data_IF_655424560710
#
_entry.id   IF_655424560710
#
_cell.length_a   1.000
_cell.length_b   1.000
_cell.length_c   1.000
_cell.angle_alpha   90.00
_cell.angle_beta   90.00
_cell.angle_gamma   90.00
#
_symmetry.space_group_name_H-M   'P 1'
#
loop_
_entity.id
_entity.type
_entity.pdbx_description
1 polymer ?
#
# COMPACT_ATOMS: atom_id res chain seq x y z
N UNK A 1 7.86 14.02 16.63
CA UNK A 1 8.15 13.52 14.99
C UNK A 1 8.12 14.86 14.31
N UNK A 2 9.39 14.93 13.32
CA UNK A 2 9.23 15.97 12.49
C UNK A 2 8.65 15.64 11.54
N UNK A 3 8.20 16.31 10.23
CA UNK A 3 7.61 16.16 9.28
C UNK A 3 8.52 15.35 8.11
N UNK A 4 9.92 15.37 7.95
CA UNK A 4 10.54 14.58 7.22
C UNK A 4 10.40 12.86 7.68
N UNK A 5 10.48 12.58 8.77
CA UNK A 5 9.99 10.97 9.46
C UNK A 5 8.92 11.10 9.33
N UNK A 6 7.52 11.25 8.99
CA UNK A 6 6.54 11.27 9.02
C UNK A 6 5.78 10.85 7.17
N UNK A 7 6.21 11.92 6.40
CA UNK A 7 6.46 11.72 4.71
C UNK A 7 7.29 10.20 4.49
N UNK A 8 8.22 10.14 5.29
CA UNK A 8 8.92 8.50 4.85
C UNK A 8 8.45 7.41 5.71
N UNK A 9 7.86 7.40 6.49
CA UNK A 9 6.69 6.46 7.00
C UNK A 9 5.22 6.35 5.84
N UNK A 10 4.97 7.23 6.05
CA UNK A 10 3.73 7.12 4.48
C UNK A 10 4.09 6.32 3.40
N UNK A 11 4.95 7.00 2.77
CA UNK A 11 5.61 6.15 1.72
C UNK A 11 6.42 5.10 2.24
N UNK A 12 6.96 4.75 2.76
CA UNK A 12 7.76 3.39 3.29
C UNK A 12 6.41 2.31 2.99
N UNK A 13 5.14 2.98 3.26
CA UNK A 13 3.85 1.72 3.60
C UNK A 13 3.25 1.72 2.41
N UNK A 14 3.88 2.58 1.19
CA UNK A 14 3.22 2.29 -0.76
C UNK A 14 4.63 0.99 -1.13
N UNK A 15 3.84 0.52 -1.86
CA UNK A 15 4.41 -0.53 -2.66
C UNK A 15 5.51 0.84 -4.35
N UNK A 16 6.58 -0.22 -4.13
CA UNK A 16 6.84 0.99 -5.68
C UNK A 16 5.69 0.67 -6.70
N UNK A 17 5.83 1.60 -7.57
CA UNK A 17 4.55 1.23 -8.64
C UNK A 17 5.51 0.46 -9.45
N UNK A 18 4.75 -0.46 -10.48
CA UNK A 18 4.67 -1.49 -11.06
C UNK A 18 5.11 -2.46 -10.41
N UNK A 19 5.00 -2.58 -8.58
CA UNK A 19 4.94 -4.36 -8.38
C UNK A 19 3.75 -5.28 -8.63
N UNK A 20 4.21 -6.41 -8.84
CA UNK A 20 3.27 -7.34 -9.01
C UNK A 20 2.96 -7.91 -7.64
N UNK A 21 1.68 -7.66 -7.04
CA UNK A 21 1.57 -8.12 -5.58
C UNK A 21 1.12 -9.69 -5.64
N UNK A 22 1.38 -11.05 -5.29
CA UNK A 22 1.13 -11.90 -5.57
C UNK A 22 -0.06 -12.28 -4.59
N UNK A 23 -1.16 -12.84 -4.50
CA UNK A 23 -1.85 -13.17 -4.04
C UNK A 23 -2.66 -14.94 -3.61
N UNK A 24 -3.01 -15.08 -2.71
CA UNK A 24 -2.91 -16.80 -2.37
C UNK A 24 -4.15 -16.89 -1.51
N UNK A 25 -5.01 -17.61 -1.67
CA UNK A 25 -5.95 -18.28 -0.29
C UNK A 25 -5.06 -19.69 0.10
N UNK A 26 -5.38 -18.81 1.81
CA UNK A 26 -4.76 -20.18 2.39
C UNK A 26 -5.70 -21.82 1.85
N UNK A 27 -6.76 -20.97 2.57
CA UNK A 27 -8.42 -22.04 2.26
C UNK A 27 -9.76 -21.00 1.95
N UNK A 28 -11.23 -21.50 1.92
CA UNK A 28 -12.12 -21.08 1.66
C UNK A 28 -12.87 -21.57 0.73
N UNK A 29 -14.39 -20.97 0.76
CA UNK A 29 -15.19 -21.45 -0.25
C UNK A 29 -15.24 -20.36 -1.38
N UNK A 30 -15.41 -21.07 -2.89
CA UNK A 30 -14.83 -20.90 -3.70
C UNK A 30 -15.78 -19.49 -4.08
N UNK A 31 -17.09 -19.50 -4.02
CA UNK A 31 -17.74 -17.84 -4.08
C UNK A 31 -17.54 -16.78 -3.74
N UNK A 32 -16.76 -16.92 -2.28
CA UNK A 32 -16.06 -16.22 -1.38
C UNK A 32 -14.49 -15.72 -1.94
N UNK A 33 -14.05 -16.66 -2.47
CA UNK A 33 -12.75 -16.67 -3.30
C UNK A 33 -13.07 -15.56 -4.92
N UNK A 34 -13.80 -16.07 -5.30
CA UNK A 34 -14.21 -15.24 -6.53
C UNK A 34 -14.71 -13.99 -6.41
N UNK A 35 -15.30 -13.22 -5.48
CA UNK A 35 -15.56 -12.21 -4.80
C UNK A 35 -14.39 -11.03 -4.74
N UNK A 36 -13.26 -11.95 -4.00
CA UNK A 36 -12.45 -11.42 -4.00
C UNK A 36 -11.48 -11.37 -5.26
N UNK A 37 -10.89 -12.55 -6.07
CA UNK A 37 -10.48 -11.87 -7.29
C UNK A 37 -11.31 -11.16 -8.25
N UNK A 38 -12.80 -10.69 -8.27
CA UNK A 38 -13.21 -9.71 -8.94
C UNK A 38 -13.13 -8.50 -8.43
N UNK A 39 -12.95 -7.82 -6.45
CA UNK A 39 -12.25 -6.88 -6.49
C UNK A 39 -11.12 -6.55 -6.73
N UNK A 40 -9.89 -7.39 -6.40
CA UNK A 40 -8.48 -7.31 -7.20
C UNK A 40 -9.01 -6.84 -8.51
N UNK A 41 -9.56 -7.06 -9.29
CA UNK A 41 -9.80 -6.57 -10.91
C UNK A 41 -10.22 -5.40 -10.97
N UNK A 42 -11.24 -5.46 -10.06
CA UNK A 42 -11.93 -3.42 -9.87
C UNK A 42 -11.19 -2.38 -9.80
N UNK A 43 -10.21 -3.37 -8.88
CA UNK A 43 -8.77 -2.15 -8.84
C UNK A 43 -8.05 -1.81 -9.95
N UNK A 44 -7.63 -2.81 -10.00
CA UNK A 44 -7.06 -3.16 -11.46
C UNK A 44 -7.52 -2.43 -12.99
N UNK A 45 -8.58 -2.35 -13.15
CA UNK A 45 -9.42 -1.88 -14.63
C UNK A 45 -9.54 -0.33 -14.05
N UNK A 46 -8.82 0.02 -13.09
CA UNK A 46 -8.31 1.87 -12.94
C UNK A 46 -7.19 2.04 -14.05
N UNK A 47 -7.29 1.21 -14.71
CA UNK A 47 -5.27 1.34 -15.22
C UNK A 47 -4.36 1.77 -14.33
N UNK A 48 -4.15 0.96 -13.27
CA UNK A 48 -2.80 1.36 -12.21
C UNK A 48 -2.03 0.03 -12.74
N UNK A 49 -0.44 1.16 -12.29
CA UNK A 49 1.11 0.42 -12.60
C UNK A 49 0.92 -1.24 -11.12
N UNK A 50 0.30 -0.86 -10.53
CA UNK A 50 0.17 -2.73 -10.11
C UNK A 50 -0.51 -3.14 -10.53
N UNK A 51 0.23 -4.45 -10.38
CA UNK A 51 -0.05 -6.36 -10.94
C UNK A 51 -0.55 -6.48 -9.81
N UNK A 52 -1.97 -7.85 -10.37
CA UNK A 52 -2.42 -9.08 -9.42
C UNK A 52 -2.41 -9.87 -10.11
N UNK A 53 -1.68 -11.01 -8.58
CA UNK A 53 -1.68 -12.40 -9.75
C UNK A 53 -1.79 -13.29 -8.56
N UNK A 54 -2.60 -13.59 -8.75
CA UNK A 54 -3.33 -15.40 -7.68
C UNK A 54 -2.26 -16.36 -8.17
N UNK A 55 -1.63 -17.14 -6.60
CA UNK A 55 -0.52 -17.87 -7.01
C UNK A 55 -1.51 -19.46 -6.43
N UNK A 56 -0.73 -20.25 -6.39
CA UNK A 56 -2.07 -21.61 -5.83
C UNK A 56 -1.07 -21.89 -4.42
N UNK A 57 0.41 -21.66 -4.40
CA UNK A 57 1.40 -21.87 -3.12
C UNK A 57 1.17 -20.42 -2.07
N UNK A 58 0.43 -20.45 -0.99
CA UNK A 58 0.86 -19.49 0.09
C UNK A 58 1.94 -18.50 0.31
N UNK A 59 3.16 -19.66 0.53
CA UNK A 59 4.15 -19.52 0.62
C UNK A 59 5.42 -18.56 -0.50
N UNK A 60 4.16 -18.13 -1.93
CA UNK A 60 4.80 -17.55 -2.70
C UNK A 60 4.73 -15.96 -2.86
N UNK A 61 3.40 -16.18 -2.13
CA UNK A 61 2.35 -14.99 -1.61
C UNK A 61 2.77 -13.61 -1.09
N UNK A 62 2.71 -12.25 -1.44
CA UNK A 62 3.18 -11.46 -0.40
C UNK A 62 2.01 -11.54 0.59
N UNK A 63 0.42 -11.76 -0.42
CA UNK A 63 -0.62 -11.12 0.22
C UNK A 63 -1.50 -12.46 0.43
N UNK A 64 -1.77 -13.11 1.69
CA UNK A 64 -1.78 -14.34 2.33
C UNK A 64 -3.56 -14.15 3.01
N UNK A 65 -4.35 -14.36 2.10
CA UNK A 65 -5.91 -14.58 2.58
C UNK A 65 -6.19 -15.40 3.35
N UNK A 66 -7.11 -15.01 4.07
CA UNK A 66 -7.93 -16.11 5.08
C UNK A 66 -9.18 -15.82 5.24
N UNK A 67 -10.38 -16.48 5.39
CA UNK A 67 -11.64 -16.47 5.70
C UNK A 67 -11.92 -16.81 7.18
N UNK A 68 -12.17 -16.84 8.05
CA UNK A 68 -12.21 -16.66 9.48
C UNK A 68 -13.21 -15.60 9.59
N UNK A 69 -13.90 -16.45 10.11
CA UNK A 69 -15.27 -16.15 10.12
C UNK A 69 -15.09 -15.52 11.87
N UNK A 70 -14.12 -15.77 12.92
CA UNK A 70 -14.30 -15.18 13.74
C UNK A 70 -12.95 -14.71 14.50
N UNK A 71 -12.40 -14.03 12.98
CA UNK A 71 -11.35 -12.86 13.00
C UNK A 71 -11.91 -11.93 12.58
N UNK A 72 -13.16 -11.76 11.84
CA UNK A 72 -13.44 -10.21 11.74
C UNK A 72 -12.50 -10.31 10.24
N UNK A 73 -13.08 -8.60 9.34
CA UNK A 73 -12.16 -8.36 8.09
C UNK A 73 -11.06 -7.74 8.58
N UNK A 74 -10.15 -8.01 8.00
CA UNK A 74 -8.98 -6.58 8.05
C UNK A 74 -7.50 -7.36 6.92
N UNK A 75 -7.17 -6.01 7.19
CA UNK A 75 -5.24 -7.27 5.81
C UNK A 75 -4.07 -5.63 6.81
N UNK A 76 -3.01 -5.78 6.71
CA UNK A 76 -2.41 -5.10 6.99
C UNK A 76 -1.94 -3.94 5.86
N UNK A 77 -1.26 -2.84 5.82
CA UNK A 77 -1.56 -1.82 5.57
C UNK A 77 -0.14 -2.10 4.74
N UNK A 78 -0.39 -2.01 3.19
CA UNK A 78 0.63 -1.80 2.17
C UNK A 78 1.96 -2.57 2.85
N UNK A 79 3.37 -2.20 2.44
CA UNK A 79 4.63 -2.74 2.48
C UNK A 79 4.65 -3.78 3.72
N UNK A 80 3.61 -3.14 5.08
CA UNK A 80 3.87 -3.45 6.09
C UNK A 80 3.30 -5.46 6.16
N UNK A 81 2.83 -5.72 4.67
CA UNK A 81 2.87 -7.02 4.54
C UNK A 81 3.95 -7.97 4.48
N UNK A 82 4.79 -7.59 4.23
CA UNK A 82 5.97 -8.01 4.22
C UNK A 82 7.12 -8.39 5.38
N UNK A 83 6.46 -7.19 7.02
CA UNK A 83 6.90 -7.53 7.90
C UNK A 83 6.53 -8.99 8.51
N UNK A 84 5.47 -10.13 7.95
CA UNK A 84 4.50 -10.82 8.41
C UNK A 84 5.21 -12.30 7.76
N UNK A 85 4.89 -13.07 8.84
CA UNK A 85 5.49 -14.55 8.58
C UNK A 85 5.10 -15.34 7.47
N UNK A 86 5.43 -16.08 6.69
CA UNK A 86 5.37 -16.20 5.16
C UNK A 86 4.16 -17.17 5.98
N UNK A 87 3.92 -17.95 7.03
CA UNK A 87 2.94 -18.96 7.10
C UNK A 87 1.52 -18.61 7.79
N UNK A 88 1.32 -17.02 8.15
CA UNK A 88 0.62 -16.08 8.76
C UNK A 88 -0.66 -15.45 7.64
N UNK A 89 -1.56 -15.20 8.05
CA UNK A 89 -2.34 -14.66 6.95
C UNK A 89 -2.11 -12.77 6.74
N UNK A 90 -2.27 -12.26 5.80
CA UNK A 90 -2.13 -11.10 5.68
C UNK A 90 -3.00 -10.15 5.26
N UNK A 91 -4.58 -10.75 5.01
CA UNK A 91 -5.42 -10.64 4.98
C UNK A 91 -6.77 -11.21 5.70
N UNK A 92 -7.69 -10.76 6.33
CA UNK A 92 -8.74 -12.04 6.50
C UNK A 92 -10.16 -11.43 5.70
N UNK A 93 -10.87 -12.45 6.13
CA UNK A 93 -12.81 -11.88 5.91
C UNK A 93 -13.97 -12.43 6.78
N UNK A 94 -14.04 -11.96 7.41
CA UNK A 94 -15.14 -12.64 8.44
C UNK A 94 -16.08 -13.06 8.34
N UNK A 95 -17.25 -12.50 6.82
CA UNK A 95 -17.96 -12.93 6.71
C UNK A 95 -18.17 -13.29 5.24
N UNK A 96 -19.85 -13.26 4.07
CA UNK A 96 -19.89 -13.26 3.67
C UNK A 96 -19.38 -12.26 2.43
N UNK A 97 -19.03 -12.58 1.34
CA UNK A 97 -18.34 -11.56 0.34
C UNK A 97 -19.16 -11.27 -0.68
N UNK A 98 -20.40 -12.49 -0.86
CA UNK A 98 -20.92 -12.69 -2.14
C UNK A 98 -22.27 -11.32 -2.33
N UNK A 99 -22.91 -10.68 -1.00
CA UNK A 99 -23.43 -9.14 -1.33
C UNK A 99 -22.64 -8.39 -1.40
N UNK A 100 -23.73 -7.10 -1.48
CA UNK A 100 -23.21 -6.31 -1.87
C UNK A 100 -22.24 -5.18 -0.85
N UNK A 101 -22.31 -5.49 0.39
CA UNK A 101 -21.34 -5.22 1.94
C UNK A 101 -20.32 -5.91 1.41
N UNK A 102 -20.29 -7.45 1.59
CA UNK A 102 -19.02 -7.98 1.46
C UNK A 102 -18.73 -7.97 -0.07
N UNK A 103 -18.72 -7.15 -1.23
CA UNK A 103 -18.16 -6.53 -2.29
C UNK A 103 -17.16 -5.52 -1.66
N UNK A 104 -18.04 -4.66 -0.80
CA UNK A 104 -17.61 -3.76 -0.34
C UNK A 104 -16.48 -3.63 0.72
N UNK A 105 -15.94 -4.99 1.58
CA UNK A 105 -15.43 -5.29 2.21
C UNK A 105 -14.35 -5.83 1.48
N UNK A 106 -14.17 -6.67 0.91
CA UNK A 106 -13.11 -7.16 -0.11
C UNK A 106 -12.20 -5.83 -0.71
N UNK A 107 -12.98 -5.10 -1.54
CA UNK A 107 -12.42 -3.51 -2.00
C UNK A 107 -11.47 -2.76 -0.95
N UNK A 108 -12.03 -2.69 0.33
CA UNK A 108 -11.56 -2.01 1.65
C UNK A 108 -10.61 -2.54 1.87
N UNK A 109 -10.64 -3.89 2.09
CA UNK A 109 -8.95 -4.82 2.67
C UNK A 109 -8.27 -4.79 1.58
N UNK A 110 -8.34 -4.56 0.16
CA UNK A 110 -7.39 -4.68 -0.85
C UNK A 110 -7.50 -3.46 -0.99
N UNK A 111 -7.41 -2.43 -0.94
CA UNK A 111 -7.46 -0.85 -0.48
C UNK A 111 -6.27 -0.81 0.08
N UNK A 112 -6.45 -1.25 1.54
CA UNK A 112 -5.62 -1.69 2.62
C UNK A 112 -3.74 -2.03 2.20
N UNK A 113 -4.47 -3.64 1.43
CA UNK A 113 -3.14 -3.98 0.98
C UNK A 113 -2.34 -2.68 0.04
N UNK A 114 -3.19 -1.95 -0.78
CA UNK A 114 -2.23 -0.94 -1.59
C UNK A 114 -1.89 0.42 -1.06
N UNK A 115 -1.84 0.22 0.64
CA UNK A 115 -1.54 1.44 1.60
C UNK A 115 -2.49 2.53 1.80
N UNK A 116 -4.11 2.58 1.11
CA UNK A 116 -4.81 3.53 1.61
C UNK A 116 -5.26 3.06 3.42
N UNK A 117 -4.80 4.40 4.17
CA UNK A 117 -5.56 3.92 5.40
C UNK A 117 -6.97 4.44 5.38
N UNK A 118 -7.50 4.33 6.71
CA UNK A 118 -9.09 4.60 6.64
C UNK A 118 -9.17 5.99 6.59
N UNK A 119 -10.30 6.24 6.17
CA UNK A 119 -10.64 7.85 5.69
C UNK A 119 -11.55 8.39 6.83
N UNK A 120 -11.72 8.10 8.05
CA UNK A 120 -12.63 8.63 9.30
C UNK A 120 -11.21 9.26 9.85
N UNK A 121 -10.29 8.77 10.25
CA UNK A 121 -9.03 8.91 10.51
C UNK A 121 -8.46 10.03 9.88
N UNK A 122 -8.99 10.34 8.80
CA UNK A 122 -8.18 11.69 8.00
C UNK A 122 -8.34 12.80 9.07
N UNK A 123 -7.13 14.12 9.58
CA UNK A 123 -7.24 14.93 10.67
C UNK A 123 -8.41 16.23 9.97
N UNK A 124 -8.78 15.95 9.00
CA UNK A 124 -9.43 16.69 8.15
C UNK A 124 -11.01 16.73 7.92
N UNK A 125 -11.58 14.99 8.68
CA UNK A 125 -12.75 14.70 8.62
C UNK A 125 -13.64 16.08 9.65
N UNK A 126 -12.53 16.42 10.38
CA UNK A 126 -13.67 17.10 11.87
C UNK A 126 -14.49 16.08 12.75
N UNK A 127 -14.10 15.40 12.44
CA UNK A 127 -15.28 13.83 13.20
C UNK A 127 -14.64 14.00 15.14
N UNK A 128 -15.54 14.42 15.56
CA UNK A 128 -15.30 14.64 17.19
C UNK A 128 -16.73 13.45 17.95
N UNK A 129 -15.41 12.33 18.39
CA UNK A 129 -15.97 11.18 18.30
C UNK A 129 -16.88 11.38 19.99
N UNK A 130 -17.93 10.33 20.35
CA UNK A 130 -18.50 10.37 21.61
C UNK A 130 -18.25 9.11 21.72
N UNK A 131 -16.02 8.94 22.14
CA UNK A 131 -15.67 7.97 22.58
C UNK A 131 -16.03 7.02 23.71
N UNK A 132 -16.87 7.29 24.72
CA UNK A 132 -17.47 6.22 25.31
C UNK A 132 -18.28 5.31 24.73
N UNK A 133 -19.28 6.21 23.65
CA UNK A 133 -20.41 5.05 22.99
C UNK A 133 -19.40 4.46 21.89
N UNK A 134 -18.64 4.77 21.36
CA UNK A 134 -17.25 4.59 20.01
C UNK A 134 -16.95 2.57 20.94
N UNK A 135 -16.11 3.13 21.75
CA UNK A 135 -15.62 2.07 22.67
C UNK A 135 -16.73 0.94 22.71
N UNK A 136 -18.13 1.32 23.56
CA UNK A 136 -19.43 0.38 23.83
C UNK A 136 -20.01 -0.13 22.74
N UNK A 137 -19.53 0.29 21.33
CA UNK A 137 -20.56 0.07 20.41
C UNK A 137 -19.84 -1.08 19.56
N UNK A 138 -18.05 -0.98 19.33
CA UNK A 138 -16.94 -1.80 18.79
C UNK A 138 -16.49 -2.96 19.89
N UNK A 139 -16.90 -2.73 21.34
CA UNK A 139 -17.01 -4.11 22.24
C UNK A 139 -17.90 -5.24 22.41
N UNK A 140 -18.76 -4.74 21.27
CA UNK A 140 -20.19 -5.67 20.95
C UNK A 140 -20.22 -6.84 19.86
N UNK A 141 -21.29 -7.30 19.23
CA UNK A 141 -20.82 -7.92 18.01
C UNK A 141 -21.27 -7.08 16.87
N UNK A 142 -20.18 -7.65 15.65
CA UNK A 142 -19.81 -8.65 15.38
C UNK A 142 -18.09 -8.32 15.62
N UNK A 143 -17.85 -7.61 16.31
CA UNK A 143 -16.57 -6.90 16.32
C UNK A 143 -15.58 -7.59 17.50
N UNK A 144 -16.49 -7.34 18.73
CA UNK A 144 -15.98 -8.00 20.03
C UNK A 144 -14.54 -7.39 20.17
N UNK A 145 -14.15 -5.72 19.99
CA UNK A 145 -12.99 -5.36 20.36
C UNK A 145 -12.22 -5.01 21.72
N UNK A 146 -11.29 -4.95 22.00
CA UNK A 146 -10.46 -4.71 23.13
C UNK A 146 -10.26 -2.80 22.98
N UNK A 147 -10.68 -2.18 23.96
CA UNK A 147 -10.23 -0.51 23.92
C UNK A 147 -9.21 -0.18 22.27
N UNK A 148 -8.12 -1.08 23.08
CA UNK A 148 -6.66 -0.23 22.43
C UNK A 148 -6.74 -0.77 20.96
N UNK A 149 -7.76 -1.61 20.33
CA UNK A 149 -7.67 -2.10 18.67
C UNK A 149 -9.22 -1.32 18.42
N UNK A 150 -10.02 -1.03 19.23
CA UNK A 150 -10.84 0.56 18.58
C UNK A 150 -10.14 1.60 18.78
N UNK A 151 -9.03 1.60 19.77
CA UNK A 151 -8.50 2.84 19.42
C UNK A 151 -7.49 3.42 18.07
N UNK A 152 -7.06 2.11 17.84
CA UNK A 152 -6.08 2.18 16.88
C UNK A 152 -7.10 2.11 15.49
N UNK A 153 -7.95 1.68 15.59
CA UNK A 153 -8.83 1.57 14.02
C UNK A 153 -9.87 2.34 13.89
N UNK A 154 -10.50 3.15 15.24
CA UNK A 154 -11.28 4.27 15.09
C UNK A 154 -10.89 5.93 15.54
N UNK A 155 -10.48 5.43 16.43
CA UNK A 155 -10.28 6.68 17.54
C UNK A 155 -8.78 8.13 16.94
N UNK A 156 -7.69 6.83 16.79
CA UNK A 156 -6.85 7.45 16.50
C UNK A 156 -6.87 8.48 14.99
N UNK A 157 -6.50 9.45 15.07
CA UNK A 157 -6.30 10.47 14.11
C UNK A 157 -4.82 10.31 13.39
N UNK A 158 -4.80 10.14 11.95
CA UNK A 158 -3.64 10.13 11.18
C UNK A 158 -3.15 11.99 11.05
N UNK A 159 -1.77 12.14 11.14
CA UNK A 159 -1.20 13.28 11.28
C UNK A 159 -1.89 13.87 9.92
N UNK A 160 -1.81 15.33 10.11
CA UNK A 160 -2.25 16.15 8.97
C UNK A 160 -0.81 16.14 7.87
N UNK A 161 0.17 15.79 7.86
CA UNK A 161 1.01 15.09 7.02
C UNK A 161 0.79 13.78 6.68
N UNK A 162 -0.08 12.86 7.56
CA UNK A 162 0.14 11.88 7.13
C UNK A 162 -0.91 11.49 5.79
N UNK A 163 -2.30 12.59 5.53
CA UNK A 163 -3.00 12.96 4.65
C UNK A 163 -2.71 13.20 3.69
N UNK A 164 -3.19 12.88 2.08
CA UNK A 164 -2.53 13.39 1.27
C UNK A 164 -3.87 14.61 0.56
N UNK A 165 -3.47 15.95 1.57
CA UNK A 165 -4.33 16.39 0.62
C UNK A 165 -5.83 17.61 2.06
N UNK A 166 -6.33 18.07 1.80
CA UNK A 166 -7.20 19.10 2.93
C UNK A 166 -8.61 18.60 3.38
N UNK A 167 -8.91 17.40 2.14
CA UNK A 167 -10.14 17.01 1.85
C UNK A 167 -10.50 15.69 2.47
N UNK A 168 -11.90 15.42 3.32
CA UNK A 168 -12.48 14.07 3.59
C UNK A 168 -13.31 13.84 3.01
N UNK A 169 -13.32 12.40 2.77
CA UNK A 169 -14.39 11.62 1.64
C UNK A 169 -14.95 10.69 2.17
N UNK A 170 -16.54 11.28 2.62
CA UNK A 170 -17.48 9.80 3.24
C UNK A 170 -18.12 9.33 2.66
N UNK A 171 -17.65 9.09 0.99
CA UNK A 171 -18.07 7.98 0.19
C UNK A 171 -17.31 7.02 0.02
N UNK A 172 -15.74 7.17 0.39
CA UNK A 172 -14.83 6.67 0.18
C UNK A 172 -14.46 4.65 0.59
N UNK A 173 -14.69 3.76 -0.17
CA UNK A 173 -14.67 2.74 0.14
C UNK A 173 -13.55 2.67 1.75
N UNK A 174 -12.70 3.37 1.72
CA UNK A 174 -12.04 3.44 2.72
C UNK A 174 -12.84 4.35 4.38
N UNK A 175 -13.79 3.97 4.33
CA UNK A 175 -14.22 4.97 5.52
C UNK A 175 -15.29 4.10 5.88
N UNK A 176 -15.40 4.11 6.88
CA UNK A 176 -16.18 3.35 8.02
C UNK A 176 -17.76 3.47 7.84
N UNK A 177 -18.52 2.65 8.11
CA UNK A 177 -19.94 2.86 8.47
C UNK A 177 -20.18 3.05 9.82
N UNK A 178 -20.75 4.21 9.86
CA UNK A 178 -20.85 4.41 11.55
C UNK A 178 -22.77 4.39 12.22
N UNK A 179 -23.23 3.90 12.91
CA UNK A 179 -24.39 4.02 12.76
C UNK A 179 -24.69 5.54 13.56
N UNK A 180 -25.91 5.80 13.99
CA UNK A 180 -26.35 7.14 14.14
C UNK A 180 -25.74 7.27 16.24
N UNK A 181 -25.12 8.53 16.53
CA UNK A 181 -24.89 8.53 17.84
C UNK A 181 -22.90 8.10 18.37
N UNK A 182 -22.67 8.13 17.51
CA UNK A 182 -21.22 7.67 17.62
C UNK A 182 -20.31 9.29 17.36
N UNK A 183 -21.10 10.37 16.77
CA UNK A 183 -20.60 10.96 16.20
C UNK A 183 -21.11 12.45 16.73
N UNK A 184 -20.44 13.04 17.59
CA UNK A 184 -20.75 14.61 18.29
C UNK A 184 -20.45 15.77 17.09
N UNK A 185 -20.02 15.92 16.13
CA UNK A 185 -19.59 16.88 14.94
C UNK A 185 -18.95 16.03 14.19
N UNK A 186 -19.29 16.28 12.97
CA UNK A 186 -20.02 17.99 12.33
C UNK A 186 -21.71 17.43 13.08
N UNK A 187 -22.57 18.22 13.08
CA UNK A 187 -23.76 17.85 13.51
C UNK A 187 -24.81 16.87 11.72
N UNK A 188 -23.72 17.47 10.92
CA UNK A 188 -24.53 16.45 9.06
C UNK A 188 -24.22 14.64 9.65
N UNK A 189 -23.14 14.23 10.69
CA UNK A 189 -22.90 13.05 10.82
C UNK A 189 -23.43 12.37 11.85
N UNK A 190 -24.12 13.26 12.72
CA UNK A 190 -24.30 13.02 14.12
C UNK A 190 -25.77 11.48 13.54
N UNK A 191 -26.21 11.87 12.34
CA UNK A 191 -27.49 10.35 12.37
C UNK A 191 -26.68 9.14 11.80
N UNK A 192 -25.13 9.51 11.94
CA UNK A 192 -24.27 8.18 11.25
C UNK A 192 -23.61 8.32 9.80
N UNK A 193 -22.94 7.51 9.24
CA UNK A 193 -21.99 7.56 8.00
C UNK A 193 -22.36 6.24 7.11
N UNK A 194 -22.66 6.79 6.34
CA UNK A 194 -23.14 5.10 5.35
C UNK A 194 -22.57 5.26 4.13
N UNK A 195 -20.85 5.02 3.36
CA UNK A 195 -20.80 5.12 2.29
C UNK A 195 -21.81 4.20 1.69
N UNK A 196 -21.65 4.66 0.06
CA UNK A 196 -22.13 4.27 -0.68
C UNK A 196 -21.86 2.49 -1.02
N UNK A 197 -20.73 2.09 -0.85
CA UNK A 197 -19.90 0.65 -1.53
C UNK A 197 -19.61 1.63 -2.48
N UNK A 198 -18.46 0.62 -2.71
CA UNK A 198 -17.59 0.33 -4.53
C UNK A 198 -16.76 1.61 -4.09
N UNK A 199 -15.82 1.97 -4.94
CA UNK A 199 -15.04 2.88 -4.95
C UNK A 199 -15.04 4.31 -5.68
N UNK A 200 -15.11 5.35 -4.47
CA UNK A 200 -15.47 6.68 -5.05
C UNK A 200 -14.11 7.40 -6.28
N UNK A 201 -14.82 8.70 -6.27
CA UNK A 201 -13.51 8.99 -7.16
C UNK A 201 -12.33 9.86 -6.98
N UNK A 202 -12.25 9.95 -5.34
CA UNK A 202 -11.16 9.87 -4.83
C UNK A 202 -9.85 9.18 -4.54
N UNK A 203 -10.93 7.47 -4.03
CA UNK A 203 -10.15 6.47 -4.02
C UNK A 203 -9.41 6.14 -5.68
N UNK A 204 -10.41 6.26 -6.58
CA UNK A 204 -9.45 6.55 -7.99
C UNK A 204 -8.59 7.50 -7.80
N UNK A 205 -8.88 8.75 -7.92
CA UNK A 205 -7.48 9.62 -7.73
C UNK A 205 -6.48 9.15 -7.18
N UNK A 206 -6.47 8.92 -5.90
CA UNK A 206 -5.23 8.54 -4.91
C UNK A 206 -4.37 7.49 -5.50
N UNK A 207 -5.32 5.91 -5.77
CA UNK A 207 -4.70 5.05 -6.28
C UNK A 207 -3.93 5.05 -7.55
N UNK A 208 -4.50 6.39 -8.61
CA UNK A 208 -3.85 6.48 -9.90
C UNK A 208 -2.98 7.46 -9.74
N UNK A 209 -2.39 8.09 -8.97
CA UNK A 209 -1.56 8.86 -8.64
C UNK A 209 -0.35 8.30 -7.70
N UNK A 210 -0.50 7.15 -6.89
CA UNK A 210 0.79 6.43 -6.49
C UNK A 210 1.08 5.67 -7.20
N UNK A 211 0.47 5.01 -8.10
CA UNK A 211 0.52 3.78 -9.47
C UNK A 211 -0.18 3.64 -10.71
N UNK A 212 0.38 5.65 -11.05
CA UNK A 212 -0.13 5.37 -12.14
C UNK A 212 0.92 4.22 -13.32
N UNK A 213 -0.20 3.87 -15.01
CA UNK A 213 0.40 3.36 -15.82
C UNK A 213 1.91 3.25 -15.53
N UNK A 214 2.40 2.25 -15.80
CA UNK A 214 3.79 2.14 -16.36
C UNK A 214 4.23 2.42 -17.83
N UNK A 215 5.17 3.73 -18.34
CA UNK A 215 5.77 3.48 -19.63
C UNK A 215 6.23 2.40 -19.81
N UNK A 216 5.87 1.71 -21.23
CA UNK A 216 6.41 0.70 -22.15
C UNK A 216 7.71 0.60 -22.03
N UNK A 217 8.38 1.69 -22.15
CA UNK A 217 10.04 1.62 -22.42
C UNK A 217 10.60 2.03 -21.44
N UNK A 218 11.49 1.32 -20.56
CA UNK A 218 12.42 1.91 -19.69
C UNK A 218 14.12 2.43 -20.32
N UNK A 219 14.50 3.52 -19.58
CA UNK A 219 15.47 4.19 -20.21
C UNK A 219 16.91 2.76 -19.30
N UNK A 220 17.88 2.61 -20.19
CA UNK A 220 18.98 2.08 -19.08
C UNK A 220 19.62 2.67 -18.20
N UNK A 221 20.00 1.81 -16.92
CA UNK A 221 20.72 2.53 -16.07
C UNK A 221 22.02 2.02 -16.81
N UNK A 222 23.19 2.97 -17.08
CA UNK A 222 23.99 3.00 -17.58
C UNK A 222 25.16 2.25 -16.46
N UNK A 223 25.97 1.13 -16.77
CA UNK A 223 27.05 0.64 -15.85
C UNK A 223 28.45 2.09 -15.29
N UNK A 224 28.15 2.31 -14.24
CA UNK A 224 29.41 3.37 -13.89
C UNK A 224 28.94 4.85 -13.83
N UNK A 225 27.63 5.24 -14.80
CA UNK A 225 27.69 6.55 -14.85
C UNK A 225 26.52 6.78 -13.81
N UNK A 226 26.32 8.43 -13.23
CA UNK A 226 25.02 8.86 -12.40
C UNK A 226 24.20 9.11 -13.06
N UNK A 227 23.26 8.94 -12.83
CA UNK A 227 22.03 9.57 -13.67
C UNK A 227 21.39 10.41 -12.70
N UNK A 228 21.27 11.83 -13.48
CA UNK A 228 20.55 12.17 -11.89
C UNK A 228 18.93 12.19 -12.09
N UNK A 229 17.99 12.22 -11.13
CA UNK A 229 16.70 12.08 -10.54
C UNK A 229 15.91 13.47 -10.50
N UNK A 230 15.01 13.74 -11.11
CA UNK A 230 13.94 14.71 -10.85
C UNK A 230 12.67 14.15 -10.19
N UNK A 231 12.68 14.05 -9.23
CA UNK A 231 11.48 13.44 -8.46
C UNK A 231 11.32 14.73 -7.55
N UNK A 232 9.69 14.65 -7.17
CA UNK A 232 8.75 15.65 -6.02
C UNK A 232 8.55 14.04 -5.21
N UNK A 233 8.58 14.35 -4.29
CA UNK A 233 7.66 13.04 -2.78
C UNK A 233 6.95 12.50 -3.69
N UNK A 234 6.80 11.33 -3.80
CA UNK A 234 5.26 10.50 -3.96
C UNK A 234 5.88 9.66 -5.81
N UNK A 235 6.76 10.35 -6.61
CA UNK A 235 7.25 9.96 -7.74
C UNK A 235 8.04 9.48 -7.60
N UNK A 236 7.98 8.50 -8.79
CA UNK A 236 9.09 7.38 -9.22
C UNK A 236 10.14 7.59 -10.24
N UNK A 237 11.54 6.95 -10.74
CA UNK A 237 11.86 6.53 -11.87
C UNK A 237 12.78 4.95 -12.03
N UNK A 238 12.43 4.72 -12.89
CA UNK A 238 12.39 3.30 -13.36
C UNK A 238 13.23 3.18 -14.58
N UNK A 239 14.21 1.89 -14.15
CA UNK A 239 15.43 1.77 -15.29
C UNK A 239 15.72 0.28 -15.80
N UNK A 240 16.10 0.18 -16.65
CA UNK A 240 16.12 -1.31 -16.93
C UNK A 240 17.48 -1.76 -16.85
N UNK A 241 17.93 -2.99 -16.18
CA UNK A 241 19.85 -3.21 -16.75
C UNK A 241 19.76 -4.35 -17.12
N UNK A 242 20.51 -4.63 -17.97
CA UNK A 242 21.27 -5.90 -18.60
C UNK A 242 22.62 -5.74 -18.47
N UNK A 243 23.45 -6.68 -17.34
CA UNK A 243 24.29 -6.78 -16.93
C UNK A 243 25.17 -7.60 -18.15
N UNK A 244 26.12 -6.76 -18.99
CA UNK A 244 27.15 -7.07 -19.40
C UNK A 244 28.19 -8.78 -19.09
N UNK A 245 28.34 -9.03 -17.67
CA UNK A 245 29.27 -9.55 -17.14
C UNK A 245 28.37 -10.25 -16.32
N UNK A 246 28.50 -11.55 -15.70
CA UNK A 246 27.64 -12.43 -14.44
C UNK A 246 28.98 -11.71 -13.20
N UNK A 247 28.51 -10.86 -11.73
CA UNK A 247 28.95 -10.51 -10.82
C UNK A 247 27.83 -10.04 -9.90
N UNK A 248 28.54 -9.83 -8.76
CA UNK A 248 28.10 -8.95 -8.20
C UNK A 248 27.85 -7.04 -8.73
N UNK A 249 27.20 -6.54 -8.25
CA UNK A 249 26.85 -5.09 -8.42
C UNK A 249 25.96 -4.52 -7.38
N UNK A 250 26.65 -3.20 -7.31
CA UNK A 250 25.94 -2.18 -6.53
C UNK A 250 25.10 -1.62 -7.23
N UNK A 251 24.05 -1.27 -6.69
CA UNK A 251 23.31 -0.06 -7.14
C UNK A 251 23.06 0.77 -5.80
N UNK A 252 23.17 2.01 -6.31
CA UNK A 252 23.16 3.41 -4.56
C UNK A 252 22.08 4.97 -5.61
N UNK A 253 21.55 5.01 -4.47
CA UNK A 253 21.52 6.34 -4.76
C UNK A 253 22.08 7.65 -3.90
N UNK A 254 21.89 8.96 -4.51
CA UNK A 254 23.08 9.69 -3.85
C UNK A 254 22.26 11.11 -3.90
N UNK A 255 22.31 11.93 -2.97
CA UNK A 255 21.96 12.85 -2.85
C UNK A 255 21.88 13.06 -1.34
N UNK A 256 20.50 14.16 -0.72
CA UNK A 256 20.15 14.47 0.76
C UNK A 256 18.80 13.60 0.78
N UNK A 257 18.13 13.23 -0.24
CA UNK A 257 16.70 12.79 -0.35
C UNK A 257 16.94 11.42 0.16
N UNK A 258 15.28 11.09 0.63
CA UNK A 258 14.99 9.71 1.33
C UNK A 258 14.09 9.22 0.19
N UNK A 259 14.78 7.81 0.09
CA UNK A 259 14.14 6.98 -1.29
C UNK A 259 14.08 5.77 -0.62
N UNK A 260 13.26 5.22 -1.74
CA UNK A 260 13.09 3.42 -1.42
C UNK A 260 13.68 2.97 -2.81
N UNK A 261 14.70 1.89 -2.86
CA UNK A 261 15.51 1.48 -3.68
C UNK A 261 15.17 0.01 -4.18
N UNK A 262 14.17 -0.11 -5.46
CA UNK A 262 13.89 -1.75 -5.40
C UNK A 262 14.41 -2.18 -6.49
N UNK A 263 14.91 -3.65 -6.57
CA UNK A 263 15.30 -4.42 -7.88
C UNK A 263 14.58 -5.62 -7.84
N UNK A 264 14.06 -5.52 -9.28
CA UNK A 264 13.58 -6.48 -9.99
C UNK A 264 14.33 -7.84 -11.05
N UNK A 265 14.33 -8.51 -10.82
CA UNK A 265 14.57 -9.65 -11.79
C UNK A 265 13.47 -10.03 -12.63
N UNK A 266 13.59 -10.14 -13.98
CA UNK A 266 12.58 -10.95 -15.22
C UNK A 266 12.82 -12.30 -14.68
N UNK A 267 11.87 -13.17 -14.44
CA UNK A 267 12.07 -14.67 -14.47
C UNK A 267 10.44 -14.98 -15.22
N UNK A 268 10.92 -15.96 -16.78
CA UNK A 268 9.67 -16.24 -17.16
C UNK A 268 8.64 -14.98 -17.86
N UNK A 269 8.84 -13.94 -17.61
CA UNK A 269 8.06 -12.69 -18.29
C UNK A 269 8.04 -11.57 -17.25
N UNK A 270 7.89 -12.35 -16.02
CA UNK A 270 7.21 -11.47 -14.66
C UNK A 270 8.73 -10.78 -13.51
N UNK A 271 8.33 -9.53 -13.68
CA UNK A 271 9.09 -8.97 -12.48
C UNK A 271 8.85 -9.71 -11.26
N UNK A 272 9.83 -10.10 -10.71
CA UNK A 272 9.83 -10.76 -8.91
C UNK A 272 11.19 -9.72 -8.31
N UNK A 273 10.57 -9.91 -7.06
CA UNK A 273 11.53 -8.88 -6.27
C UNK A 273 12.37 -9.55 -6.17
N UNK A 274 13.90 -8.92 -6.15
CA UNK A 274 15.14 -9.28 -5.75
C UNK A 274 15.48 -8.92 -4.78
N UNK A 275 15.77 -7.95 -4.61
CA UNK A 275 16.42 -7.08 -3.42
C UNK A 275 15.51 -5.52 -2.60
N UNK A 276 15.65 -5.25 -2.06
CA UNK A 276 15.19 -3.48 -1.49
C UNK A 276 16.10 -3.05 -0.59
N UNK A 277 16.24 -1.76 -0.66
CA UNK A 277 16.67 -0.78 0.79
C UNK A 277 15.91 0.27 0.95
N UNK A 278 15.36 0.88 1.62
CA UNK A 278 14.87 2.20 1.97
C UNK A 278 16.00 2.86 3.40
N UNK A 279 16.13 3.97 3.11
CA UNK A 279 17.13 4.76 3.93
C UNK A 279 16.16 5.03 5.00
N UNK A 280 14.88 5.16 5.05
CA UNK A 280 14.13 5.26 6.23
C UNK A 280 14.47 6.57 7.29
N UNK A 281 14.91 7.90 6.26
CA UNK A 281 15.02 9.12 7.05
C UNK A 281 16.02 8.76 7.93
N UNK A 282 17.15 7.50 7.54
CA UNK A 282 18.65 7.80 8.78
C UNK A 282 19.44 9.03 7.86
N UNK A 283 20.67 8.90 8.00
CA UNK A 283 21.92 9.96 7.15
C UNK A 283 22.51 9.47 6.57
N UNK A 284 21.90 8.51 5.70
CA UNK A 284 22.16 7.41 4.10
C UNK A 284 21.90 7.90 3.03
N UNK A 285 22.11 7.11 2.08
CA UNK A 285 20.89 7.05 0.90
C UNK A 285 21.05 5.49 0.72
N UNK A 286 19.65 5.03 -0.07
CA UNK A 286 19.42 3.40 -0.05
C UNK A 286 20.71 2.90 -1.24
N UNK A 287 20.98 1.82 -0.81
CA UNK A 287 22.07 1.13 -1.23
C UNK A 287 21.65 -0.51 -1.75
N UNK A 288 21.93 -1.23 -2.39
CA UNK A 288 21.63 -2.74 -2.78
C UNK A 288 22.81 -3.29 -3.19
N UNK A 289 22.99 -4.35 -2.93
CA UNK A 289 24.04 -5.57 -3.25
C UNK A 289 23.59 -6.62 -4.21
N UNK A 290 23.27 -6.98 -5.07
CA UNK A 290 22.76 -8.11 -5.73
C UNK A 290 23.79 -8.87 -6.78
N UNK A 291 23.59 -9.91 -7.29
CA UNK A 291 24.48 -10.70 -8.01
C UNK A 291 23.31 -10.72 -8.96
N UNK A 292 24.11 -10.47 -10.17
CA UNK A 292 23.25 -10.00 -11.39
C UNK A 292 24.31 -10.62 -12.33
N UNK A 293 23.24 -11.73 -13.22
CA UNK A 293 23.84 -12.67 -14.55
C UNK A 293 23.54 -11.82 -15.57
N UNK A 294 24.60 -12.01 -16.41
CA UNK A 294 25.22 -11.62 -17.93
C UNK A 294 23.45 -11.71 -18.84
N UNK A 295 23.00 -11.00 -19.08
CA UNK A 295 22.30 -11.12 -20.92
C UNK A 295 20.62 -10.97 -19.96
N UNK A 296 20.45 -11.29 -18.21
CA UNK A 296 19.10 -11.40 -17.97
C UNK A 296 18.91 -9.49 -17.56
N UNK A 297 17.45 -9.79 -17.35
CA UNK A 297 16.70 -8.79 -17.57
C UNK A 297 16.55 -8.24 -16.40
N UNK A 298 16.52 -7.07 -15.68
CA UNK A 298 16.20 -6.81 -13.99
C UNK A 298 16.02 -4.96 -14.52
N UNK A 299 14.97 -4.47 -13.38
CA UNK A 299 14.23 -3.46 -13.14
C UNK A 299 14.87 -2.74 -12.31
N UNK A 300 15.10 -1.99 -11.99
CA UNK A 300 15.20 -1.06 -10.87
C UNK A 300 14.72 0.08 -10.71
N UNK A 301 13.94 0.58 -9.79
CA UNK A 301 12.99 1.66 -9.44
C UNK A 301 13.27 2.19 -8.35
N UNK A 302 13.17 3.53 -8.18
CA UNK A 302 13.54 4.69 -6.96
C UNK A 302 12.65 5.70 -6.98
N UNK A 303 11.84 5.67 -5.96
CA UNK A 303 10.78 5.81 -5.23
C UNK A 303 10.91 7.02 -4.03
N UNK A 304 10.40 8.09 -4.30
CA UNK A 304 11.36 9.99 -3.73
C UNK A 304 10.09 9.68 -2.97
N UNK A 305 10.44 9.97 -1.14
CA UNK A 305 9.91 9.85 -0.19
C UNK A 305 10.16 11.44 0.41
N UNK A 306 11.13 11.54 0.53
CA UNK A 306 11.67 13.23 0.62
C UNK A 306 12.59 13.92 0.11
N UNK A 307 12.14 14.71 -0.59
CA UNK A 307 13.39 15.29 -1.65
C UNK A 307 14.77 16.05 -0.76
N UNK A 308 15.01 16.14 0.26
CA UNK A 308 15.84 17.19 0.39
C UNK A 308 15.93 18.43 0.97
N UNK A 309 17.19 18.97 1.36
CA UNK A 309 17.03 21.04 0.60
C UNK A 309 17.35 21.15 -0.79
N UNK A 310 17.63 19.94 -0.90
CA UNK A 310 18.11 20.61 -2.68
C UNK A 310 17.47 19.68 -3.73
N UNK A 311 16.37 18.88 -3.41
CA UNK A 311 16.09 18.13 -4.25
C UNK A 311 16.78 16.87 -5.36
N UNK A 312 18.44 17.39 -5.30
CA UNK A 312 19.33 16.69 -6.17
C UNK A 312 19.79 15.49 -5.48
N UNK A 313 19.28 14.27 -6.33
CA UNK A 313 19.25 12.77 -6.41
C UNK A 313 20.26 12.53 -7.58
N UNK A 314 20.64 11.44 -7.15
CA UNK A 314 21.14 10.52 -8.46
C UNK A 314 21.13 9.07 -8.06
N UNK A 315 21.12 7.97 -9.32
CA UNK A 315 21.22 7.04 -9.05
C UNK A 315 22.30 6.15 -9.51
N UNK A 316 23.36 5.18 -9.76
CA UNK A 316 23.90 4.79 -10.48
C UNK A 316 24.13 3.14 -9.95
N UNK A 317 24.62 2.10 -10.68
CA UNK A 317 25.10 1.06 -11.02
C UNK A 317 26.51 0.51 -11.60
N UNK A 318 27.27 -0.28 -10.67
CA UNK A 318 28.93 -0.53 -10.33
C UNK A 318 28.80 -2.03 -10.26
#
# INVERSE_FOLDING_TARGET
MGIRQRLVRVMAQKWVNGTVLRYAFREGPEPQRQAVRSAFREWKDLEIGLGFQEVDEPGEAEVRISFDQADGSWSYLGRDVLTIGTQDATMNFGWDLTDEYGRTTALHEIGHTMGLPHEHQNPFAGIVWDEAKVYAFFAGAPNHWSPETTHHNVLRKLGQDEVEGSTWDPDSVMQYSFPGGLIKEPARYQPGISPPGGLSAKDQDWVRKFYPVLPHVLPTLEPFRSTPLTLVPGQQADFEITPALSRKHQIATFGTADTTLVLFEEVDGELRFLAGDEDSGEDRNSTLSAKLFRGRRYVVRVRLAWAGQSGDTAIMCW
#
